data_IF_502991827555
#
_entry.id   IF_502991827555
#
_cell.length_a   1.000
_cell.length_b   1.000
_cell.length_c   1.000
_cell.angle_alpha   90.00
_cell.angle_beta   90.00
_cell.angle_gamma   90.00
#
_symmetry.space_group_name_H-M   'P 1'
#
loop_
_entity.id
_entity.type
_entity.pdbx_description
1 polymer ?
#
# COMPACT_ATOMS: atom_id res chain seq x y z
N UNK A 1 -2.09 -21.62 -19.68
CA UNK A 1 -2.74 -22.08 -17.88
C UNK A 1 -3.29 -21.21 -17.42
N UNK A 2 -4.32 -21.28 -17.00
CA UNK A 2 -4.74 -19.94 -15.69
C UNK A 2 -4.68 -20.38 -14.42
N UNK A 3 -3.99 -19.59 -13.11
CA UNK A 3 -3.89 -19.87 -11.98
C UNK A 3 -5.43 -19.53 -11.48
N UNK A 4 -5.91 -20.09 -10.12
CA UNK A 4 -6.94 -20.26 -9.40
C UNK A 4 -6.26 -19.05 -8.23
N UNK A 5 -7.24 -18.34 -7.89
CA UNK A 5 -6.88 -17.61 -6.72
C UNK A 5 -7.66 -18.46 -5.01
N UNK A 6 -6.82 -18.36 -4.01
CA UNK A 6 -6.96 -19.13 -2.93
C UNK A 6 -8.04 -18.69 -2.19
N UNK A 7 -7.67 -17.39 -2.02
CA UNK A 7 -8.83 -16.06 -1.63
C UNK A 7 -10.77 -16.11 -1.95
N UNK A 8 -10.85 -16.13 -3.08
CA UNK A 8 -11.99 -16.21 -4.49
C UNK A 8 -12.62 -17.09 -5.02
N UNK A 9 -11.73 -18.23 -5.66
CA UNK A 9 -11.66 -19.12 -6.83
C UNK A 9 -11.70 -18.70 -7.81
N UNK A 10 -11.55 -17.07 -8.51
CA UNK A 10 -11.66 -16.13 -9.21
C UNK A 10 -10.05 -17.47 -10.13
N UNK A 11 -10.42 -17.47 -11.72
CA UNK A 11 -9.61 -18.00 -12.94
C UNK A 11 -8.32 -16.38 -12.95
N UNK A 12 -7.38 -16.48 -12.54
CA UNK A 12 -6.48 -15.02 -13.07
C UNK A 12 -5.40 -15.78 -14.20
N UNK A 13 -4.35 -14.90 -14.22
CA UNK A 13 -3.35 -15.38 -14.88
C UNK A 13 -2.06 -14.17 -14.12
N UNK A 14 -1.16 -14.79 -13.56
CA UNK A 14 -0.14 -14.06 -13.05
C UNK A 14 1.49 -14.70 -13.97
N UNK A 15 1.08 -14.03 -15.31
CA UNK A 15 2.05 -14.11 -16.10
C UNK A 15 2.92 -12.85 -15.60
N UNK A 16 4.01 -12.97 -15.34
CA UNK A 16 5.14 -12.53 -15.47
C UNK A 16 6.12 -12.08 -16.53
N UNK A 17 5.54 -11.62 -17.72
CA UNK A 17 6.03 -11.83 -18.89
C UNK A 17 7.08 -10.91 -19.24
N UNK A 18 7.49 -10.12 -18.40
CA UNK A 18 8.56 -8.94 -18.89
C UNK A 18 9.28 -8.69 -17.21
N UNK A 19 10.61 -8.10 -17.11
CA UNK A 19 10.92 -7.82 -15.38
C UNK A 19 10.35 -6.03 -15.68
N UNK A 20 9.52 -5.68 -14.62
CA UNK A 20 8.61 -4.51 -14.19
C UNK A 20 7.82 -4.60 -14.88
N UNK A 21 6.31 -5.42 -15.67
CA UNK A 21 5.50 -4.77 -16.52
C UNK A 21 4.42 -6.07 -15.20
N UNK A 22 5.14 -6.67 -14.66
CA UNK A 22 3.70 -7.13 -13.62
C UNK A 22 2.97 -6.52 -12.16
N UNK A 23 1.67 -6.47 -12.36
CA UNK A 23 0.73 -5.69 -11.53
C UNK A 23 1.27 -5.74 -9.96
N UNK A 24 1.70 -7.13 -9.52
CA UNK A 24 2.00 -7.60 -8.72
C UNK A 24 3.10 -6.57 -7.94
N UNK A 25 3.94 -6.33 -9.01
CA UNK A 25 5.56 -5.38 -8.52
C UNK A 25 4.87 -3.94 -7.95
N UNK A 26 3.53 -3.24 -8.30
CA UNK A 26 3.32 -2.27 -8.10
C UNK A 26 2.67 -2.19 -6.84
N UNK A 27 2.54 -3.41 -6.34
CA UNK A 27 2.08 -3.09 -4.33
C UNK A 27 3.29 -3.15 -3.35
N UNK A 28 3.39 -2.28 -2.51
CA UNK A 28 4.25 -2.25 -1.47
C UNK A 28 4.42 -3.78 -1.24
N UNK A 29 6.29 -4.06 -0.72
CA UNK A 29 6.38 -5.47 -0.10
C UNK A 29 5.97 -5.54 1.56
N UNK A 30 4.93 -5.09 1.82
CA UNK A 30 4.38 -4.56 3.50
C UNK A 30 3.76 -5.91 3.66
N UNK A 31 3.13 -6.83 2.92
CA UNK A 31 2.59 -8.24 3.20
C UNK A 31 3.66 -9.32 4.19
N UNK A 32 3.35 -9.87 5.52
CA UNK A 32 3.22 -10.66 6.11
C UNK A 32 3.58 -11.86 4.99
N UNK A 33 4.53 -11.96 4.48
CA UNK A 33 4.84 -13.55 3.94
C UNK A 33 5.41 -14.41 4.71
N UNK A 34 5.24 -15.06 5.43
CA UNK A 34 5.35 -16.22 5.92
C UNK A 34 5.52 -17.56 4.90
N UNK A 35 7.18 -17.73 5.05
CA UNK A 35 7.41 -18.91 3.59
C UNK A 35 6.86 -19.96 3.83
N UNK A 36 5.52 -20.27 4.76
CA UNK A 36 4.57 -21.41 4.55
C UNK A 36 3.25 -21.03 3.90
N UNK A 37 3.03 -20.18 3.19
CA UNK A 37 2.17 -20.02 2.54
C UNK A 37 1.85 -18.95 1.67
N UNK A 38 2.20 -20.23 0.18
CA UNK A 38 3.01 -19.45 -1.39
C UNK A 38 1.01 -19.59 -1.64
N UNK A 39 0.24 -18.77 -1.50
CA UNK A 39 -0.85 -19.05 -2.06
C UNK A 39 -1.19 -17.83 -3.33
N UNK A 40 -1.55 -18.61 -4.34
CA UNK A 40 -1.63 -17.23 -5.71
C UNK A 40 -3.18 -16.86 -4.87
N UNK A 41 -3.03 -14.84 -5.00
CA UNK A 41 -4.20 -14.28 -5.29
C UNK A 41 -4.22 -13.36 -6.50
N UNK A 42 -5.26 -13.45 -6.50
CA UNK A 42 -5.79 -12.57 -7.90
C UNK A 42 -5.79 -11.18 -7.10
N UNK A 43 -5.16 -10.20 -9.03
CA UNK A 43 -4.82 -8.61 -8.23
C UNK A 43 -5.89 -7.85 -7.38
N UNK A 44 -7.35 -8.32 -7.36
CA UNK A 44 -8.63 -7.63 -6.38
C UNK A 44 -7.97 -8.46 -5.00
N UNK A 45 -8.01 -9.61 -4.48
CA UNK A 45 -7.58 -10.09 -3.29
C UNK A 45 -5.89 -9.74 -2.92
N UNK A 46 -4.96 -9.56 -3.85
CA UNK A 46 -3.98 -9.30 -3.19
C UNK A 46 -3.45 -7.74 -2.76
N UNK A 47 -4.66 -6.98 -3.45
CA UNK A 47 -4.66 -5.52 -3.16
C UNK A 47 -5.38 -5.77 -1.80
N UNK A 48 -6.42 -6.21 -2.23
CA UNK A 48 -6.89 -6.46 -0.47
C UNK A 48 -5.97 -6.92 0.58
N UNK A 49 -5.49 -7.76 0.76
CA UNK A 49 -4.34 -8.01 1.34
C UNK A 49 -3.20 -7.04 1.36
N UNK A 50 -2.90 -6.62 0.41
CA UNK A 50 -1.97 -5.25 1.16
C UNK A 50 -2.74 -4.04 1.50
N UNK A 51 -3.79 -4.02 1.50
CA UNK A 51 -4.67 -2.84 1.90
C UNK A 51 -5.13 -3.15 3.57
N UNK A 52 -5.12 -4.49 4.20
CA UNK A 52 -5.34 -4.76 4.90
C UNK A 52 -3.93 -4.82 6.30
N UNK A 53 -2.65 -5.47 5.12
CA UNK A 53 -1.83 -5.12 5.80
C UNK A 53 -1.07 -3.67 6.41
N UNK A 54 -0.99 -2.78 5.25
CA UNK A 54 -0.55 -1.31 5.32
C UNK A 54 -1.20 -0.91 7.04
N UNK A 55 -2.57 -0.93 6.57
CA UNK A 55 -3.80 -0.10 7.64
C UNK A 55 -3.08 -1.19 9.08
N UNK A 56 -2.72 -1.92 9.33
CA UNK A 56 -1.27 -2.68 10.45
C UNK A 56 -0.29 -1.69 11.14
N UNK A 57 0.38 -2.07 9.52
CA UNK A 57 1.62 -1.05 9.45
C UNK A 57 1.30 0.51 9.82
N UNK A 58 0.44 1.09 9.60
CA UNK A 58 0.14 2.30 9.94
C UNK A 58 -0.47 2.69 11.14
N UNK A 59 -0.45 1.80 12.08
CA UNK A 59 -1.39 1.71 13.41
C UNK A 59 -0.19 1.82 14.31
N UNK A 60 0.36 0.22 13.48
CA UNK A 60 2.12 0.00 14.23
C UNK A 60 3.06 1.39 14.58
N UNK A 61 3.14 2.28 13.25
CA UNK A 61 4.03 3.22 13.24
C UNK A 61 3.53 4.22 14.29
N UNK A 62 2.30 4.52 14.36
CA UNK A 62 1.16 5.43 14.60
C UNK A 62 1.59 5.53 16.18
N UNK A 63 0.94 4.15 16.66
CA UNK A 63 1.33 4.00 17.68
C UNK A 63 3.05 3.62 18.46
N UNK A 64 4.12 3.76 17.69
CA UNK A 64 5.61 3.82 18.11
C UNK A 64 6.06 2.44 18.27
N UNK A 65 5.17 1.49 17.63
CA UNK A 65 5.30 -0.40 17.54
C UNK A 65 6.55 -0.53 16.84
N UNK A 66 6.37 0.67 15.52
CA UNK A 66 7.15 0.09 14.66
C UNK A 66 8.07 1.76 13.88
N UNK A 67 9.10 1.41 13.60
CA UNK A 67 9.65 2.91 13.04
C UNK A 67 8.94 2.81 11.69
N UNK A 68 9.01 4.04 10.81
CA UNK A 68 8.59 4.71 9.68
C UNK A 68 9.32 4.16 8.81
N UNK A 69 9.72 3.08 7.97
CA UNK A 69 10.52 2.52 6.84
C UNK A 69 9.47 2.57 5.81
N UNK A 70 8.43 3.23 5.86
CA UNK A 70 7.78 3.88 4.49
C UNK A 70 8.47 4.30 3.47
N UNK A 71 9.38 5.13 3.83
CA UNK A 71 10.03 6.37 3.05
C UNK A 71 11.21 5.37 2.07
N UNK A 72 11.73 4.27 2.19
CA UNK A 72 12.39 3.16 1.35
C UNK A 72 11.52 3.49 -0.11
N UNK A 73 9.99 3.27 -0.14
CA UNK A 73 8.77 3.11 -1.08
C UNK A 73 8.55 4.75 -1.88
N UNK A 74 9.32 5.77 -0.87
CA UNK A 74 8.83 7.00 -1.63
C UNK A 74 10.14 7.27 -2.43
N UNK A 75 9.61 6.66 -4.12
CA UNK A 75 10.89 6.96 -5.36
C UNK A 75 10.36 7.96 -6.21
N UNK A 76 10.86 8.78 -6.88
CA UNK A 76 10.24 8.93 -8.43
C UNK A 76 9.95 7.97 -9.39
N UNK A 77 10.22 6.72 -9.26
CA UNK A 77 9.70 5.96 -10.36
C UNK A 77 8.67 5.06 -9.82
N UNK A 78 8.20 5.24 -9.05
CA UNK A 78 7.01 4.24 -8.24
C UNK A 78 5.91 5.01 -8.34
N UNK A 79 4.69 4.88 -9.46
CA UNK A 79 3.65 5.10 -9.61
C UNK A 79 2.79 5.19 -8.42
N UNK A 80 2.06 6.41 -8.22
CA UNK A 80 1.03 6.24 -7.25
C UNK A 80 -0.32 5.33 -7.51
N UNK A 81 -0.74 4.28 -6.65
CA UNK A 81 -1.49 3.47 -6.48
C UNK A 81 -2.79 3.46 -6.02
N UNK A 82 -3.51 3.68 -6.76
CA UNK A 82 -5.11 4.02 -6.32
C UNK A 82 -5.32 2.57 -5.53
N UNK A 83 -6.26 2.96 -4.22
CA UNK A 83 -6.60 2.45 -3.53
C UNK A 83 -5.81 2.14 -2.20
N UNK A 84 -4.47 2.50 -2.54
CA UNK A 84 -3.27 2.12 -1.87
C UNK A 84 -2.65 3.75 -1.34
N UNK A 85 -2.09 4.25 -2.14
CA UNK A 85 -1.66 5.71 -2.02
C UNK A 85 -2.42 7.01 -2.14
N UNK A 86 -3.98 6.75 -2.64
CA UNK A 86 -4.46 7.80 -2.67
C UNK A 86 -6.00 7.20 -3.05
N UNK A 87 -7.84 7.63 -3.19
CA UNK A 87 -8.58 7.15 -3.89
C UNK A 87 -9.03 8.36 -4.44
N UNK A 88 -10.20 8.16 -5.04
CA UNK A 88 -10.97 9.83 -6.36
C UNK A 88 -12.24 9.54 -5.21
N UNK A 89 -12.70 11.22 -4.59
CA UNK A 89 -13.64 11.37 -3.93
C UNK A 89 -13.89 12.84 -4.39
N UNK A 90 -15.59 12.72 -5.06
CA UNK A 90 -16.14 13.96 -5.60
C UNK A 90 -14.97 14.43 -6.80
N UNK A 91 -14.11 13.56 -7.39
CA UNK A 91 -13.44 14.37 -8.47
C UNK A 91 -11.81 14.60 -7.81
N UNK A 92 -11.49 14.69 -6.76
CA UNK A 92 -10.40 14.88 -5.75
C UNK A 92 -9.67 13.72 -5.78
N UNK A 93 -8.47 13.83 -5.83
CA UNK A 93 -7.36 13.07 -5.24
C UNK A 93 -7.38 13.20 -4.07
N UNK A 94 -7.51 11.45 -2.52
CA UNK A 94 -7.68 11.93 -1.27
C UNK A 94 -6.28 11.07 -1.24
N UNK A 95 -5.28 11.86 -0.35
CA UNK A 95 -4.14 11.14 -0.16
C UNK A 95 -4.08 10.16 1.18
N UNK A 96 -3.69 8.97 0.99
CA UNK A 96 -3.84 8.16 2.42
C UNK A 96 -2.91 8.16 3.03
N UNK A 97 -3.14 7.29 4.42
CA UNK A 97 -1.79 7.22 5.41
C UNK A 97 -0.74 6.73 4.75
N UNK A 98 -0.83 5.83 4.03
CA UNK A 98 0.57 5.29 3.80
C UNK A 98 1.17 5.99 2.63
N UNK A 99 0.24 7.10 1.97
CA UNK A 99 1.11 7.73 1.19
C UNK A 99 1.92 8.84 1.79
N UNK A 100 1.09 9.51 2.89
CA UNK A 100 1.93 10.14 3.93
C UNK A 100 3.66 9.79 4.85
N UNK A 101 3.22 8.25 5.23
CA UNK A 101 4.07 7.58 5.89
C UNK A 101 5.13 7.31 4.80
N UNK A 102 5.48 7.18 3.33
CA UNK A 102 6.27 7.09 2.38
C UNK A 102 6.81 8.56 2.55
N UNK A 103 6.13 9.52 2.45
CA UNK A 103 6.25 11.33 2.46
C UNK A 103 7.27 10.92 3.80
N UNK A 104 7.20 10.19 4.61
CA UNK A 104 8.05 10.61 5.89
C UNK A 104 8.43 11.60 7.22
N UNK A 105 7.42 12.56 7.09
CA UNK A 105 7.33 13.65 7.60
C UNK A 105 5.91 14.25 7.36
N UNK A 106 5.35 15.10 8.12
CA UNK A 106 4.21 16.15 8.34
C UNK A 106 4.32 17.22 7.70
N UNK A 107 3.60 17.36 6.66
CA UNK A 107 3.68 18.40 6.11
C UNK A 107 3.28 19.51 6.06
N UNK A 108 2.79 20.00 7.36
CA UNK A 108 1.67 21.00 8.05
C UNK A 108 0.78 21.63 7.13
N UNK A 109 -0.08 21.19 5.79
CA UNK A 109 -1.02 21.39 5.35
C UNK A 109 -2.60 20.41 5.63
N UNK A 110 -2.41 20.24 7.22
CA UNK A 110 -3.76 19.76 7.38
C UNK A 110 -4.17 18.81 6.71
N UNK A 111 -3.47 17.53 6.57
CA UNK A 111 -4.51 16.61 5.69
C UNK A 111 -5.32 15.37 6.75
N UNK A 112 -6.04 15.34 5.77
CA UNK A 112 -7.49 14.74 6.38
C UNK A 112 -6.12 12.89 7.13
N UNK A 113 -5.76 12.67 6.47
CA UNK A 113 -4.93 11.13 6.72
C UNK A 113 -3.79 11.15 7.10
N UNK A 114 -3.48 12.38 8.09
CA UNK A 114 -1.66 12.68 8.49
C UNK A 114 -1.12 11.18 9.28
N UNK A 115 -0.61 11.05 9.28
CA UNK A 115 -0.17 9.41 9.99
C UNK A 115 0.89 10.13 11.32
N UNK A 116 0.70 11.72 11.42
CA UNK A 116 1.75 11.96 12.43
C UNK A 116 1.11 13.00 13.24
N UNK A 117 0.32 13.03 13.70
CA UNK A 117 -0.65 13.69 14.92
C UNK A 117 -0.14 15.40 14.35
N UNK A 118 -0.41 15.52 12.89
CA UNK A 118 -0.55 17.36 12.70
C UNK A 118 0.66 18.05 13.42
N UNK A 119 1.94 17.16 14.12
CA UNK A 119 2.99 18.19 14.00
C UNK A 119 3.00 19.10 13.81
N UNK A 120 3.36 19.30 12.86
CA UNK A 120 4.02 20.23 11.85
C UNK A 120 2.80 21.26 11.63
N UNK A 121 1.85 21.66 11.19
CA UNK A 121 0.68 22.60 11.71
C UNK A 121 0.52 23.34 12.27
N UNK A 122 0.44 24.77 11.99
CA UNK A 122 0.45 25.85 12.84
C UNK A 122 -0.39 25.96 13.49
N UNK A 123 -0.79 26.54 14.81
CA UNK A 123 -1.37 26.78 15.85
C UNK A 123 -2.66 28.24 15.79
#
# INVERSE_FOLDING_TARGET
MSDICHQCGASFSCHAIQPGSCWCADYPPVLPFDDTSKECLCPACLKAKVAEAIALYVEEVRSGKRVNEAVKFAGPTQGFKEGIDFYVENGFYVFTEWYHLKRGTCCGNDCRHCPFDHVNVPK
#
